data_IF_330865767938
#
_entry.id   IF_330865767938
#
_cell.length_a   1.000
_cell.length_b   1.000
_cell.length_c   1.000
_cell.angle_alpha   90.00
_cell.angle_beta   90.00
_cell.angle_gamma   90.00
#
_symmetry.space_group_name_H-M   'P 1'
#
loop_
_entity.id
_entity.type
_entity.pdbx_description
1 polymer ?
#
# COMPACT_ATOMS: atom_id res chain seq x y z
N UNK A 1 -10.61 -5.89 -26.80
CA UNK A 1 -11.10 -5.63 -25.58
C UNK A 1 -10.54 -7.04 -24.77
N UNK A 2 -9.70 -6.75 -23.29
CA UNK A 2 -9.55 -7.20 -22.53
C UNK A 2 -10.29 -8.30 -21.36
N UNK A 3 -10.58 -9.28 -21.87
CA UNK A 3 -12.06 -10.72 -20.90
C UNK A 3 -10.94 -10.71 -19.15
N UNK A 4 -11.53 -10.15 -18.30
CA UNK A 4 -10.69 -10.81 -17.35
C UNK A 4 -11.45 -11.71 -17.07
N UNK A 5 -11.02 -12.82 -16.21
CA UNK A 5 -11.96 -14.34 -15.59
C UNK A 5 -11.35 -14.26 -14.21
N UNK A 6 -12.19 -14.69 -13.26
CA UNK A 6 -12.06 -15.24 -11.99
C UNK A 6 -11.26 -16.51 -12.08
N UNK A 7 -9.72 -16.61 -11.84
CA UNK A 7 -9.27 -17.78 -11.80
C UNK A 7 -10.01 -19.13 -11.11
N UNK A 8 -10.73 -18.81 -9.86
CA UNK A 8 -11.41 -19.92 -9.36
C UNK A 8 -12.73 -20.18 -9.47
N UNK A 9 -13.60 -19.52 -10.50
CA UNK A 9 -14.78 -19.37 -11.01
C UNK A 9 -14.88 -19.88 -12.25
N UNK A 10 -14.15 -19.01 -12.91
CA UNK A 10 -13.96 -19.17 -14.19
C UNK A 10 -15.22 -17.79 -15.43
N UNK A 11 -15.83 -17.09 -13.85
CA UNK A 11 -16.60 -15.86 -14.07
C UNK A 11 -16.11 -14.72 -14.48
N UNK A 12 -16.63 -14.17 -15.74
CA UNK A 12 -16.39 -12.99 -16.23
C UNK A 12 -15.76 -11.97 -15.00
N UNK A 13 -15.26 -10.89 -14.64
CA UNK A 13 -14.98 -10.55 -13.83
C UNK A 13 -15.18 -8.81 -14.25
N UNK A 14 -14.97 -8.71 -15.32
CA UNK A 14 -14.76 -7.58 -16.49
C UNK A 14 -14.15 -7.39 -17.09
N UNK A 15 -14.77 -6.57 -18.40
CA UNK A 15 -14.03 -6.31 -20.09
C UNK A 15 -13.49 -4.65 -19.88
N UNK A 16 -12.15 -4.82 -20.31
CA UNK A 16 -11.60 -3.00 -20.10
C UNK A 16 -11.38 -2.96 -21.25
N UNK A 17 -11.14 -2.36 -22.14
CA UNK A 17 -10.93 -1.35 -23.04
C UNK A 17 -9.60 -1.39 -23.46
N UNK A 18 -8.71 -1.87 -24.02
CA UNK A 18 -7.15 -1.99 -24.72
C UNK A 18 -6.64 -0.53 -24.99
N UNK A 19 -7.33 -0.11 -25.36
CA UNK A 19 -7.30 1.79 -25.58
C UNK A 19 -6.31 2.40 -24.90
N UNK A 20 -6.73 2.03 -23.81
CA UNK A 20 -6.17 2.79 -22.42
C UNK A 20 -4.92 1.88 -21.57
N UNK A 21 -4.89 0.43 -22.06
CA UNK A 21 -3.69 0.19 -21.09
C UNK A 21 -2.88 -0.62 -21.59
N UNK A 22 -1.75 -0.66 -21.76
CA UNK A 22 -0.35 -0.86 -22.71
C UNK A 22 -0.08 -1.95 -21.97
N UNK A 23 0.18 -1.85 -20.74
CA UNK A 23 1.20 -3.33 -19.64
C UNK A 23 -0.23 -3.99 -18.78
N UNK A 24 0.72 -4.90 -18.44
CA UNK A 24 0.02 -5.51 -17.43
C UNK A 24 -0.19 -4.41 -15.98
N UNK A 25 1.01 -3.80 -15.25
CA UNK A 25 0.64 -3.40 -14.31
C UNK A 25 -0.33 -2.22 -14.48
N UNK A 26 -0.56 -1.23 -15.78
CA UNK A 26 -1.45 -0.62 -15.63
C UNK A 26 -2.83 -1.27 -15.80
N UNK A 27 -2.86 -2.53 -16.08
CA UNK A 27 -4.00 -3.68 -15.81
C UNK A 27 -4.42 -3.78 -14.65
N UNK A 28 -3.35 -4.44 -13.98
CA UNK A 28 -3.41 -4.25 -12.44
C UNK A 28 -3.63 -3.45 -11.47
N UNK A 29 -3.36 -2.03 -11.66
CA UNK A 29 -4.16 -0.79 -11.13
C UNK A 29 -5.07 -0.72 -11.14
N UNK A 30 -6.18 -1.02 -12.75
CA UNK A 30 -7.47 -0.89 -13.23
C UNK A 30 -8.07 -1.78 -11.94
N UNK A 31 -7.96 -3.25 -12.51
CA UNK A 31 -8.09 -3.94 -11.34
C UNK A 31 -8.19 -3.89 -10.01
N UNK A 32 -7.31 -2.97 -9.49
CA UNK A 32 -7.37 -2.55 -8.25
C UNK A 32 -8.31 -1.98 -7.51
N UNK A 33 -8.48 -0.53 -8.78
CA UNK A 33 -9.65 0.27 -8.90
C UNK A 33 -11.08 -0.43 -8.65
N UNK A 34 -10.94 -1.40 -9.51
CA UNK A 34 -12.48 -1.83 -9.79
C UNK A 34 -13.08 -3.52 -8.80
N UNK A 35 -11.91 -3.74 -8.11
CA UNK A 35 -12.04 -5.13 -7.41
C UNK A 35 -11.50 -4.45 -5.98
N UNK A 36 -10.90 -3.34 -5.62
CA UNK A 36 -10.27 -3.59 -4.26
C UNK A 36 -9.63 -4.58 -3.89
N UNK A 37 -8.87 -4.76 -4.73
CA UNK A 37 -7.42 -5.93 -4.70
C UNK A 37 -6.20 -5.43 -4.41
N UNK A 38 -5.14 -5.76 -4.30
CA UNK A 38 -3.65 -4.95 -3.82
C UNK A 38 -3.13 -5.90 -5.47
N UNK A 39 -2.39 -4.59 -6.24
CA UNK A 39 -1.52 -5.12 -7.53
C UNK A 39 -0.96 -6.75 -7.26
N UNK A 40 -0.22 -6.69 -6.09
CA UNK A 40 0.85 -8.00 -5.58
C UNK A 40 -0.14 -8.80 -5.54
N UNK A 41 -1.38 -9.06 -4.94
CA UNK A 41 -1.85 -10.19 -5.08
C UNK A 41 -3.15 -10.52 -5.92
N UNK A 42 -3.05 -9.76 -7.54
CA UNK A 42 -3.32 -10.03 -8.68
C UNK A 42 -2.84 -10.74 -9.63
N UNK A 43 -2.37 -12.00 -9.81
CA UNK A 43 -1.79 -13.10 -10.57
C UNK A 43 -2.56 -13.31 -11.86
N UNK A 44 -2.14 -12.49 -12.81
CA UNK A 44 -2.37 -12.46 -14.07
C UNK A 44 -1.52 -13.54 -15.32
N UNK A 45 -2.94 -14.30 -16.16
CA UNK A 45 -2.11 -15.42 -16.48
C UNK A 45 -2.94 -15.51 -17.97
N UNK A 46 -2.20 -15.53 -19.03
CA UNK A 46 -2.43 -15.69 -20.10
C UNK A 46 -2.52 -17.23 -21.02
N UNK A 47 -3.55 -18.23 -20.42
CA UNK A 47 -4.06 -19.02 -20.14
C UNK A 47 -3.16 -19.99 -19.40
N UNK A 48 -1.63 -21.01 -19.34
CA UNK A 48 -1.33 -21.66 -18.01
C UNK A 48 -0.12 -20.14 -17.63
N UNK A 49 0.33 -19.30 -18.56
CA UNK A 49 2.02 -18.32 -18.66
C UNK A 49 1.59 -17.58 -17.69
N UNK A 50 2.09 -16.76 -16.40
CA UNK A 50 2.34 -16.22 -15.73
C UNK A 50 2.72 -14.40 -16.70
N UNK A 51 1.99 -13.39 -16.29
CA UNK A 51 2.61 -12.33 -17.15
C UNK A 51 2.91 -11.02 -16.17
N UNK A 52 4.45 -11.27 -16.14
CA UNK A 52 4.93 -9.81 -15.44
C UNK A 52 4.34 -8.69 -16.04
N UNK A 53 4.70 -7.41 -14.90
CA UNK A 53 4.39 -6.38 -14.74
C UNK A 53 4.45 -5.29 -16.18
N UNK A 54 5.85 -5.89 -16.80
CA UNK A 54 6.38 -4.90 -18.03
C UNK A 54 5.97 -5.93 -19.45
N UNK A 55 4.96 -6.86 -19.06
CA UNK A 55 4.38 -7.62 -20.38
C UNK A 55 3.07 -6.86 -20.87
N UNK A 56 2.98 -6.02 -22.37
CA UNK A 56 2.35 -5.86 -23.05
C UNK A 56 1.05 -6.37 -23.11
N UNK A 57 -0.09 -5.73 -23.01
CA UNK A 57 -1.25 -6.33 -23.60
C UNK A 57 -1.84 -5.79 -25.13
N UNK A 58 -2.30 -7.01 -25.76
CA UNK A 58 -3.16 -6.67 -27.13
C UNK A 58 -4.44 -6.81 -26.48
N UNK A 59 -5.45 -6.12 -28.23
CA UNK A 59 -6.56 -6.29 -28.38
C UNK A 59 -7.51 -7.83 -27.90
N UNK A 60 -6.60 -8.75 -28.02
CA UNK A 60 -6.99 -10.28 -28.31
C UNK A 60 -7.30 -11.23 -26.99
N UNK A 61 -6.15 -11.01 -26.56
CA UNK A 61 -5.67 -11.87 -25.28
C UNK A 61 -6.80 -11.63 -24.13
N UNK A 62 -7.34 -12.97 -23.82
CA UNK A 62 -7.82 -13.77 -23.11
C UNK A 62 -7.01 -13.63 -21.17
N UNK A 63 -7.05 -13.12 -20.43
CA UNK A 63 -6.49 -13.14 -19.43
C UNK A 63 -7.27 -13.54 -17.95
N UNK A 64 -6.57 -14.71 -17.67
CA UNK A 64 -7.04 -14.76 -15.83
C UNK A 64 -6.20 -14.50 -15.06
N UNK A 65 -7.41 -13.48 -13.76
CA UNK A 65 -7.02 -12.92 -12.66
C UNK A 65 -7.34 -14.31 -11.36
N UNK A 66 -5.78 -14.59 -11.68
CA UNK A 66 -5.84 -15.73 -9.83
C UNK A 66 -5.50 -14.88 -8.49
N UNK A 67 -6.44 -14.65 -7.91
CA UNK A 67 -6.50 -13.47 -6.38
C UNK A 67 -5.26 -14.87 -5.33
N UNK A 68 -4.42 -14.56 -5.15
CA UNK A 68 -3.44 -15.16 -4.31
C UNK A 68 -4.22 -14.87 -2.92
N UNK A 69 -4.30 -16.12 -2.13
CA UNK A 69 -4.57 -16.17 -0.45
C UNK A 69 -3.95 -15.26 -0.36
N UNK A 70 -3.28 -14.73 1.32
CA UNK A 70 -2.41 -15.05 2.06
C UNK A 70 -1.85 -16.63 2.88
N UNK A 71 -0.83 -16.44 2.89
CA UNK A 71 -0.19 -18.11 3.35
C UNK A 71 0.01 -17.44 4.36
N UNK A 72 0.57 -18.36 5.70
CA UNK A 72 1.54 -18.11 6.41
C UNK A 72 3.21 -18.14 6.30
N UNK A 73 3.68 -17.30 6.66
CA UNK A 73 5.00 -17.20 5.87
C UNK A 73 6.10 -18.20 6.41
N UNK A 74 6.28 -19.19 6.00
CA UNK A 74 7.45 -19.95 6.26
C UNK A 74 8.91 -19.47 6.90
N UNK A 75 9.39 -19.76 7.84
CA UNK A 75 10.18 -19.12 8.81
C UNK A 75 11.64 -18.77 8.54
N UNK A 76 11.91 -19.45 7.10
CA UNK A 76 13.05 -19.01 6.47
C UNK A 76 13.21 -17.75 5.67
N UNK A 77 11.82 -17.70 4.94
CA UNK A 77 11.70 -16.89 3.81
C UNK A 77 11.29 -15.25 4.37
N UNK A 78 10.89 -15.42 6.05
CA UNK A 78 10.47 -14.42 6.92
C UNK A 78 11.74 -13.66 7.14
N UNK A 79 12.35 -14.47 7.73
CA UNK A 79 14.03 -13.81 7.81
C UNK A 79 14.87 -13.30 6.69
N UNK A 80 14.57 -14.08 5.53
CA UNK A 80 14.90 -13.50 4.32
C UNK A 80 14.52 -11.86 3.92
N UNK A 81 13.62 -11.91 4.25
CA UNK A 81 11.97 -10.52 3.69
C UNK A 81 12.71 -9.47 4.48
N UNK A 82 13.09 -9.79 5.97
CA UNK A 82 13.82 -9.12 7.23
C UNK A 82 14.91 -8.26 6.92
N UNK A 83 15.61 -9.63 6.42
CA UNK A 83 17.20 -8.86 5.97
C UNK A 83 17.32 -8.20 4.96
N UNK A 84 16.69 -8.34 3.73
CA UNK A 84 16.76 -7.66 2.76
C UNK A 84 15.99 -6.12 3.07
N UNK A 85 15.01 -6.04 4.19
CA UNK A 85 14.41 -4.48 4.28
C UNK A 85 15.12 -4.19 4.93
N UNK A 86 15.98 -4.58 5.85
CA UNK A 86 17.17 -3.82 6.99
C UNK A 86 18.34 -3.68 6.02
N UNK A 87 18.67 -3.77 4.98
CA UNK A 87 19.68 -3.83 3.99
C UNK A 87 19.00 -2.88 2.76
N UNK A 88 18.07 -2.51 3.10
CA UNK A 88 17.54 -1.57 2.00
C UNK A 88 16.99 -1.87 0.68
N UNK A 89 17.12 -3.48 0.57
CA UNK A 89 16.96 -4.30 -0.33
C UNK A 89 16.00 -4.53 -1.39
N UNK A 90 15.03 -2.58 -1.86
CA UNK A 90 14.05 -2.95 -2.21
C UNK A 90 13.83 -3.69 -3.59
N UNK A 91 14.30 -4.19 -4.99
CA UNK A 91 14.22 -4.93 -5.57
C UNK A 91 14.08 -6.05 -5.17
N UNK A 92 15.10 -6.67 -3.81
CA UNK A 92 14.77 -8.11 -3.43
C UNK A 92 13.05 -8.13 -2.71
N UNK A 93 13.23 -7.27 -1.90
CA UNK A 93 11.53 -7.11 -1.25
C UNK A 93 10.39 -7.27 -2.17
N UNK A 94 11.02 -6.18 -3.52
CA UNK A 94 9.63 -6.67 -4.36
C UNK A 94 9.29 -8.10 -5.24
N UNK A 95 10.02 -8.79 -5.37
CA UNK A 95 10.44 -9.81 -5.85
C UNK A 95 9.60 -10.89 -4.81
N UNK A 96 9.81 -10.78 -3.71
CA UNK A 96 9.34 -11.56 -2.43
C UNK A 96 8.29 -11.29 -2.39
N UNK A 97 7.65 -10.28 -2.18
CA UNK A 97 6.12 -9.85 -2.05
C UNK A 97 5.05 -10.32 -3.59
N UNK A 98 6.04 -10.49 -4.89
CA UNK A 98 5.06 -11.02 -5.88
C UNK A 98 4.67 -12.85 -5.15
N UNK A 99 5.19 -12.77 -4.35
CA UNK A 99 4.63 -14.26 -3.70
C UNK A 99 3.66 -14.35 -3.13
N UNK A 100 3.04 -15.29 -2.26
CA UNK A 100 1.85 -15.39 -1.23
C UNK A 100 2.08 -14.75 0.34
N UNK A 101 2.88 -13.92 0.30
CA UNK A 101 3.07 -13.03 1.67
C UNK A 101 2.63 -11.98 2.23
N UNK A 102 1.94 -12.47 3.31
CA UNK A 102 1.50 -11.28 4.25
C UNK A 102 2.46 -9.85 4.71
N UNK A 103 2.20 -8.60 3.53
CA UNK A 103 2.96 -7.61 3.70
C UNK A 103 2.92 -7.21 5.35
N UNK A 104 1.75 -7.14 6.25
CA UNK A 104 1.93 -6.66 7.34
C UNK A 104 2.75 -7.36 8.05
N UNK A 105 3.46 -8.72 7.88
CA UNK A 105 4.27 -8.68 8.76
C UNK A 105 5.58 -8.29 8.85
N UNK A 106 5.91 -7.12 7.79
CA UNK A 106 6.99 -6.05 7.82
C UNK A 106 6.64 -5.10 7.60
N UNK A 107 5.60 -4.52 7.85
CA UNK A 107 5.29 -3.29 8.20
C UNK A 107 6.05 -2.04 9.02
N UNK A 108 6.06 -3.47 10.37
CA UNK A 108 7.06 -2.27 11.43
C UNK A 108 7.79 -2.16 11.57
N UNK A 109 8.94 -3.41 10.57
CA UNK A 109 9.83 -3.29 10.41
C UNK A 109 10.68 -2.24 9.60
N UNK A 110 9.89 -2.47 8.00
CA UNK A 110 10.42 -0.86 7.42
C UNK A 110 10.11 0.34 7.90
N UNK A 111 9.19 0.64 8.72
CA UNK A 111 9.49 1.81 9.56
C UNK A 111 9.99 1.99 10.64
N UNK A 112 10.73 0.78 11.36
CA UNK A 112 11.57 0.98 12.63
C UNK A 112 12.95 1.25 11.63
N UNK A 113 13.26 0.77 10.39
CA UNK A 113 14.67 0.83 10.15
C UNK A 113 14.61 2.43 9.08
N UNK A 114 13.16 3.23 8.68
CA UNK A 114 13.60 3.78 8.11
C UNK A 114 13.32 3.70 6.64
N UNK A 115 12.97 2.74 6.03
CA UNK A 115 13.16 2.05 4.63
C UNK A 115 11.79 2.67 3.78
N UNK A 116 11.86 3.72 3.17
CA UNK A 116 10.85 4.90 2.80
C UNK A 116 10.09 3.57 1.18
N UNK A 117 11.00 3.56 0.96
CA UNK A 117 10.88 2.65 -0.53
C UNK A 117 9.95 1.13 -0.13
N UNK A 118 10.57 0.64 0.75
CA UNK A 118 10.16 -0.75 0.93
C UNK A 118 8.31 -0.48 1.59
N UNK A 119 8.69 0.60 2.69
CA UNK A 119 7.05 0.89 3.02
C UNK A 119 5.97 0.98 1.63
N UNK A 120 6.32 1.95 0.44
CA UNK A 120 5.72 1.87 -0.27
C UNK A 120 5.21 0.61 -0.94
N UNK A 121 6.13 0.01 -1.36
CA UNK A 121 5.67 -1.86 -1.11
C UNK A 121 4.76 -2.41 -0.74
N UNK A 122 4.69 -2.18 0.60
CA UNK A 122 4.10 -2.79 1.65
C UNK A 122 2.82 -2.48 1.89
N UNK A 123 2.44 -1.02 1.51
CA UNK A 123 1.40 -0.59 1.12
C UNK A 123 0.56 -0.77 0.08
N UNK A 124 1.43 -1.05 -0.98
CA UNK A 124 1.28 -1.17 -2.83
C UNK A 124 0.69 -2.40 -2.63
N UNK A 125 1.25 -3.59 -1.69
CA UNK A 125 0.94 -4.66 -1.49
C UNK A 125 -0.42 -5.22 -0.25
N UNK A 126 -1.09 -3.54 -0.18
CA UNK A 126 -1.89 -3.79 0.83
C UNK A 126 -1.82 -4.39 2.51
N UNK A 127 -0.54 -3.67 2.70
CA UNK A 127 -0.75 -4.01 4.01
C UNK A 127 -1.19 -2.71 4.76
N UNK A 128 -1.71 -2.87 5.89
CA UNK A 128 -2.85 -1.87 7.06
C UNK A 128 -1.81 -0.92 7.64
N UNK A 129 -1.92 0.37 7.25
CA UNK A 129 -1.45 1.64 8.03
C UNK A 129 -1.53 1.95 9.08
N UNK A 130 -2.66 1.58 9.81
CA UNK A 130 -2.77 1.54 11.37
C UNK A 130 -2.54 0.26 12.00
N UNK A 131 -1.81 -1.22 11.47
CA UNK A 131 -2.20 -1.85 12.59
C UNK A 131 -1.09 -2.13 13.23
N UNK A 132 -1.53 -2.31 14.51
CA UNK A 132 -0.82 -2.38 15.74
C UNK A 132 0.23 -3.99 16.06
N UNK A 133 1.44 -3.64 16.33
CA UNK A 133 2.06 -4.66 16.66
C UNK A 133 1.78 -4.79 18.06
N UNK A 134 2.65 -5.85 18.81
CA UNK A 134 2.53 -6.38 20.11
C UNK A 134 2.28 -5.49 21.39
N UNK A 135 3.40 -4.41 20.88
CA UNK A 135 3.22 -3.30 21.54
C UNK A 135 2.55 -2.02 21.76
N UNK A 136 0.72 -2.51 20.90
CA UNK A 136 0.42 -1.55 20.75
C UNK A 136 0.86 -0.43 19.47
N UNK A 137 1.91 -0.75 19.01
CA UNK A 137 2.82 0.52 18.43
C UNK A 137 2.20 0.31 16.46
N UNK A 138 1.80 1.33 16.11
CA UNK A 138 1.28 1.66 14.63
C UNK A 138 2.64 2.07 14.01
N UNK A 139 2.82 1.98 12.43
CA UNK A 139 3.77 1.91 11.75
C UNK A 139 3.60 3.68 11.84
N UNK A 140 2.74 4.03 12.17
CA UNK A 140 3.10 5.98 12.32
C UNK A 140 3.93 5.88 13.98
N UNK A 141 3.57 5.38 15.21
CA UNK A 141 4.39 5.23 16.13
C UNK A 141 6.10 5.04 16.19
N UNK A 142 6.07 3.78 15.48
CA UNK A 142 7.67 3.34 14.90
C UNK A 142 7.98 5.02 14.25
N UNK A 143 7.67 5.21 13.04
CA UNK A 143 8.61 5.89 12.08
C UNK A 143 8.32 7.48 13.83
N UNK A 144 7.74 8.29 13.75
CA UNK A 144 7.64 8.99 14.66
C UNK A 144 8.66 8.81 16.00
N UNK A 145 8.81 7.81 16.29
CA UNK A 145 10.06 7.32 17.63
C UNK A 145 11.01 7.49 17.08
N UNK A 146 11.41 6.86 15.85
CA UNK A 146 12.61 6.70 15.21
C UNK A 146 13.05 8.34 14.39
N UNK A 147 12.45 9.64 13.96
CA UNK A 147 12.44 10.60 13.58
C UNK A 147 13.23 10.16 12.17
N UNK A 148 11.86 9.44 11.52
CA UNK A 148 11.66 9.10 10.25
C UNK A 148 10.98 10.02 9.29
N UNK A 149 10.77 11.14 9.33
CA UNK A 149 9.98 12.37 8.62
C UNK A 149 9.50 11.83 7.43
N UNK A 150 10.50 11.09 6.50
CA UNK A 150 9.92 11.07 5.25
C UNK A 150 8.72 9.67 5.24
N UNK A 151 9.18 9.00 5.92
CA UNK A 151 8.04 8.05 6.49
C UNK A 151 6.71 8.57 7.56
N UNK A 152 7.14 9.39 7.99
CA UNK A 152 5.75 9.94 8.93
C UNK A 152 5.03 10.90 7.76
N UNK A 153 5.39 11.53 6.90
CA UNK A 153 4.65 12.01 5.64
C UNK A 153 3.76 11.38 4.81
N UNK A 154 4.90 9.96 4.49
CA UNK A 154 4.04 9.06 3.69
C UNK A 154 3.02 8.72 4.43
N UNK A 155 3.14 8.47 5.63
CA UNK A 155 1.87 7.86 6.41
C UNK A 155 0.80 8.55 6.61
N UNK A 156 0.89 9.83 6.83
CA UNK A 156 -0.06 11.18 6.86
C UNK A 156 -0.39 11.33 5.33
N UNK A 157 0.05 11.02 4.59
CA UNK A 157 -0.40 11.15 3.00
C UNK A 157 -1.24 10.16 2.61
N UNK A 158 -1.61 9.22 3.44
CA UNK A 158 -2.45 8.03 3.20
C UNK A 158 -3.39 7.90 4.06
N UNK A 159 -3.51 9.02 4.92
CA UNK A 159 -4.85 8.92 6.31
C UNK A 159 -4.19 8.35 7.38
N UNK A 160 -3.17 8.08 7.98
CA UNK A 160 -2.55 7.11 8.60
C UNK A 160 -3.66 7.93 9.99
N UNK A 161 -3.84 7.03 11.21
CA UNK A 161 -4.91 7.73 12.12
C UNK A 161 -3.51 7.78 13.65
N UNK A 162 -3.78 9.12 13.44
CA UNK A 162 -2.85 10.06 14.24
C UNK A 162 -3.18 9.68 15.97
N UNK A 163 -4.41 9.29 16.27
CA UNK A 163 -5.15 9.30 17.44
C UNK A 163 -4.72 8.23 18.42
N UNK A 164 -4.25 7.21 17.52
CA UNK A 164 -4.15 5.92 18.13
C UNK A 164 -2.86 5.67 19.35
N UNK A 165 -3.41 5.13 20.00
CA UNK A 165 -2.07 5.13 21.75
C UNK A 165 -1.20 3.74 21.54
N UNK A 166 -0.43 3.47 22.04
CA UNK A 166 -0.01 2.12 22.27
C UNK A 166 0.02 1.80 23.76
N UNK A 167 0.31 0.43 24.06
CA UNK A 167 0.12 0.12 25.21
C UNK A 167 0.62 0.82 26.66
N UNK A 168 1.02 1.58 26.40
CA UNK A 168 1.59 3.04 27.65
C UNK A 168 0.90 4.33 27.45
N UNK A 169 -0.40 4.45 26.43
CA UNK A 169 -1.02 5.54 26.61
C UNK A 169 -0.61 6.23 25.69
N UNK A 170 0.89 6.12 25.22
CA UNK A 170 1.34 7.40 24.19
C UNK A 170 1.12 7.37 22.51
N UNK A 171 0.29 8.27 22.30
CA UNK A 171 0.36 8.68 20.40
C UNK A 171 1.45 8.74 20.04
N UNK A 172 1.75 8.96 19.00
CA UNK A 172 2.48 9.08 17.76
C UNK A 172 3.34 10.79 17.92
N UNK A 173 2.89 11.50 18.32
CA UNK A 173 3.44 12.68 18.77
C UNK A 173 4.00 12.85 19.81
N UNK A 174 3.51 12.32 20.97
CA UNK A 174 3.97 12.08 22.54
C UNK A 174 5.39 11.40 22.04
N UNK A 175 5.28 10.29 21.42
CA UNK A 175 6.65 9.16 20.84
C UNK A 175 7.53 10.62 20.52
N UNK A 176 7.75 10.83 19.26
CA UNK A 176 8.29 11.98 18.31
C UNK A 176 8.76 13.07 19.79
N UNK A 177 7.83 13.64 20.59
CA UNK A 177 8.55 14.51 21.52
C UNK A 177 9.67 14.01 22.60
N UNK A 178 8.80 13.09 23.11
CA UNK A 178 9.89 12.23 24.27
C UNK A 178 11.08 11.95 23.59
N UNK A 179 11.37 11.49 22.60
CA UNK A 179 12.81 11.20 21.95
C UNK A 179 13.21 12.75 21.05
N UNK A 180 12.30 13.94 21.17
CA UNK A 180 13.10 15.49 20.64
C UNK A 180 12.93 15.33 19.66
N UNK A 181 12.14 14.72 18.86
CA UNK A 181 11.56 14.93 16.91
C UNK A 181 10.83 16.02 16.96
N UNK A 182 10.93 17.64 17.68
CA UNK A 182 10.11 18.74 17.27
C UNK A 182 9.71 18.81 16.00
N UNK A 183 10.21 18.53 14.72
CA UNK A 183 9.86 19.09 13.74
C UNK A 183 9.11 17.53 13.13
N UNK A 184 8.76 16.66 13.89
CA UNK A 184 8.27 15.13 13.43
C UNK A 184 7.13 15.82 14.32
N UNK A 185 7.45 16.05 15.51
CA UNK A 185 5.80 16.73 16.31
C UNK A 185 5.45 17.37 15.45
N UNK A 186 5.81 18.68 14.98
CA UNK A 186 5.13 19.74 14.33
C UNK A 186 4.07 19.02 12.67
N UNK A 187 5.16 18.41 12.31
CA UNK A 187 4.93 17.86 10.96
C UNK A 187 3.36 16.88 11.42
N UNK A 188 2.95 16.35 12.11
CA UNK A 188 1.66 15.39 12.68
C UNK A 188 0.99 16.47 12.62
N UNK A 189 1.03 17.68 14.05
CA UNK A 189 -0.26 18.09 14.71
C UNK A 189 -0.52 19.10 13.06
N UNK A 190 0.06 19.59 12.21
CA UNK A 190 -0.71 19.68 11.11
C UNK A 190 -1.17 19.43 10.00
N UNK A 191 -0.38 17.79 10.06
CA UNK A 191 -1.07 17.19 8.98
C UNK A 191 -2.75 16.29 9.51
N UNK A 192 -2.45 16.62 11.16
CA UNK A 192 -3.79 16.45 11.44
C UNK A 192 -5.04 17.19 11.69
N UNK A 193 -4.63 18.53 11.26
CA UNK A 193 -5.75 19.46 10.87
C UNK A 193 -6.38 18.91 9.29
N UNK A 194 -8.09 19.25 10.15
CA UNK A 194 -8.75 18.67 8.77
C UNK A 194 -8.72 19.36 7.58
N UNK A 195 -8.37 19.10 6.68
CA UNK A 195 -8.16 19.51 5.21
C UNK A 195 -9.51 20.25 5.13
N UNK A 196 -9.63 21.70 4.21
CA UNK A 196 -11.02 22.30 4.18
C UNK A 196 -11.35 21.66 3.22
N UNK A 197 -12.82 21.25 3.75
CA UNK A 197 -13.35 20.92 2.46
C UNK A 197 -13.62 21.48 1.22
N UNK A 198 -12.99 21.01 0.05
CA UNK A 198 -13.47 21.57 -1.31
C UNK A 198 -14.40 22.28 -1.44
N UNK A 199 -14.44 24.15 -1.18
CA UNK A 199 -15.84 23.74 -1.61
C UNK A 199 -16.33 24.00 -3.07
N UNK A 200 -17.78 23.11 -2.90
CA UNK A 200 -17.95 22.89 -4.31
C UNK A 200 -18.84 24.25 -4.51
N UNK A 201 -18.19 24.18 -5.77
CA UNK A 201 -18.75 25.81 -6.88
C UNK A 201 -20.13 25.54 -6.52
N UNK A 202 -21.34 26.68 -5.70
CA UNK A 202 -22.20 26.76 -5.61
C UNK A 202 -22.61 28.14 -6.80
N UNK A 203 -23.06 26.81 -7.81
CA UNK A 203 -23.27 27.93 -8.72
C UNK A 203 -24.55 28.52 -8.67
N UNK A 204 -25.22 29.91 -8.10
CA UNK A 204 -26.15 30.59 -7.94
C UNK A 204 -25.62 31.37 -9.35
N UNK A 205 -26.12 31.41 -10.46
CA UNK A 205 -26.95 32.39 -11.51
C UNK A 205 -27.44 33.47 -10.66
N UNK A 206 -26.97 34.93 -10.24
CA UNK A 206 -27.58 35.77 -10.75
C UNK A 206 -27.46 36.57 -12.09
N UNK A 207 -28.48 36.36 -13.31
CA UNK A 207 -28.73 37.37 -14.12
C UNK A 207 -29.33 38.55 -13.74
N UNK A 208 -29.11 39.85 -14.63
CA UNK A 208 -29.46 41.16 -13.69
C UNK A 208 -30.60 40.99 -14.68
N UNK A 209 -31.55 42.19 -14.12
CA UNK A 209 -32.82 41.83 -14.51
C UNK A 209 -32.73 43.67 -14.03
#
# INVERSE_FOLDING_TARGET
MLRVRSGTSGDEVTVIPVKELKTVGTLKERLREVCGVPRFRQRLLCGDVPLEDSARLDAAMDVQLVLLPFCDVPSPQLLDLKIAIRNGKVVEVEKMLQYPIDPNVAIHEACWVGQAAVLRLLLEAGAEVNLANSGGQTPLHLASMKGHRDLVQLLLGIAADVSLVDMKGKTAVQLAGDAGFSDIVRLIEQGAAPRPRRHAADARGRRPG
#
